data_IF_259008613289
#
_entry.id   IF_259008613289
#
_cell.length_a   1.000
_cell.length_b   1.000
_cell.length_c   1.000
_cell.angle_alpha   90.00
_cell.angle_beta   90.00
_cell.angle_gamma   90.00
#
_symmetry.space_group_name_H-M   'P 1'
#
loop_
_entity.id
_entity.type
_entity.pdbx_description
1 polymer ?
#
# COMPACT_ATOMS: atom_id res chain seq x y z
N UNK A 1 -15.16 -0.05 -20.77
CA UNK A 1 -13.96 -0.89 -20.68
C UNK A 1 -12.52 0.21 -20.72
N UNK A 2 -11.63 -0.25 -19.15
CA UNK A 2 -10.78 0.50 -18.61
C UNK A 2 -9.94 1.08 -20.35
N UNK A 3 -9.54 1.63 -19.99
CA UNK A 3 -8.45 2.47 -20.85
C UNK A 3 -6.80 2.16 -20.37
N UNK A 4 -5.75 0.78 -21.01
CA UNK A 4 -4.94 0.20 -20.55
C UNK A 4 -3.95 1.35 -20.01
N UNK A 5 -4.13 2.51 -20.63
CA UNK A 5 -3.21 3.29 -20.15
C UNK A 5 -3.40 4.02 -18.47
N UNK A 6 -4.46 4.18 -18.41
CA UNK A 6 -5.00 4.36 -16.87
C UNK A 6 -4.25 3.24 -15.75
N UNK A 7 -4.62 1.95 -16.35
CA UNK A 7 -3.70 0.83 -15.77
C UNK A 7 -2.59 1.07 -15.17
N UNK A 8 -1.95 1.34 -16.21
CA UNK A 8 -0.33 1.51 -15.68
C UNK A 8 -0.32 2.78 -14.78
N UNK A 9 -0.78 3.56 -15.02
CA UNK A 9 -0.49 4.68 -14.21
C UNK A 9 -0.74 4.39 -12.43
N UNK A 10 -2.13 3.42 -12.55
CA UNK A 10 -2.28 2.76 -11.19
C UNK A 10 -1.18 1.78 -10.65
N UNK A 11 -0.66 1.06 -11.54
CA UNK A 11 0.04 0.32 -11.14
C UNK A 11 1.76 0.71 -10.85
N UNK A 12 2.38 1.84 -11.71
CA UNK A 12 2.98 2.60 -11.48
C UNK A 12 2.80 3.43 -9.40
N UNK A 13 1.51 3.67 -9.14
CA UNK A 13 1.42 4.48 -8.12
C UNK A 13 1.92 3.31 -6.71
N UNK A 14 0.95 1.92 -7.17
CA UNK A 14 1.27 0.75 -6.62
C UNK A 14 2.23 0.20 -6.36
N UNK A 15 3.59 0.65 -7.03
CA UNK A 15 4.86 0.32 -7.17
C UNK A 15 5.51 1.73 -6.13
N UNK A 16 5.23 2.42 -6.35
CA UNK A 16 5.85 3.68 -5.80
C UNK A 16 5.68 3.65 -4.46
N UNK A 17 4.41 3.11 -4.03
CA UNK A 17 4.08 2.85 -2.37
C UNK A 17 4.79 1.98 -1.96
N UNK A 18 5.07 0.88 -2.39
CA UNK A 18 5.56 -0.62 -1.64
C UNK A 18 7.24 0.03 -2.20
N UNK A 19 7.94 0.92 -3.09
CA UNK A 19 9.21 1.33 -2.89
C UNK A 19 9.40 2.01 -2.12
N UNK A 20 8.35 2.96 -1.80
CA UNK A 20 8.88 4.07 -0.88
C UNK A 20 8.48 3.61 0.78
N UNK A 21 8.01 2.68 0.89
CA UNK A 21 8.08 1.85 2.40
C UNK A 21 9.31 0.86 2.75
N UNK A 22 9.42 -0.03 1.62
CA UNK A 22 10.67 -1.03 1.33
C UNK A 22 11.96 -0.39 1.50
N UNK A 23 12.29 0.31 0.53
CA UNK A 23 13.67 0.94 0.29
C UNK A 23 13.44 2.24 0.28
N UNK A 24 13.07 3.43 1.14
CA UNK A 24 13.55 4.76 1.89
C UNK A 24 13.35 4.54 3.10
N UNK A 25 13.99 5.58 3.17
CA UNK A 25 13.62 5.99 5.26
C UNK A 25 13.86 7.27 5.70
N UNK A 26 12.63 7.56 6.87
CA UNK A 26 12.67 8.62 7.14
C UNK A 26 11.96 9.65 6.47
N UNK A 27 12.95 11.25 6.18
CA UNK A 27 11.65 12.38 5.38
C UNK A 27 11.83 11.74 4.17
N UNK A 28 12.48 10.90 3.26
CA UNK A 28 12.62 10.61 2.18
C UNK A 28 11.39 9.50 2.15
N UNK A 29 11.28 8.75 2.79
CA UNK A 29 9.83 7.36 2.57
C UNK A 29 8.85 8.60 2.97
N UNK A 30 8.32 9.56 4.00
CA UNK A 30 7.40 10.76 4.12
C UNK A 30 6.77 11.00 3.06
N UNK A 31 7.91 11.91 2.07
CA UNK A 31 7.89 12.35 1.47
C UNK A 31 6.99 11.97 0.13
N UNK A 32 7.36 10.59 -0.12
CA UNK A 32 7.09 9.34 -1.35
C UNK A 32 5.64 8.89 -1.28
N UNK A 33 6.06 8.67 0.26
CA UNK A 33 4.22 8.22 0.38
C UNK A 33 3.39 9.36 0.70
N UNK A 34 3.31 10.19 1.22
CA UNK A 34 2.71 11.54 1.13
C UNK A 34 2.32 11.78 0.00
N UNK A 35 2.75 11.84 -0.89
CA UNK A 35 2.27 11.95 -2.43
C UNK A 35 1.18 11.11 -3.13
N UNK A 36 1.03 9.75 -2.62
CA UNK A 36 0.31 8.82 -2.96
C UNK A 36 -0.99 8.81 -1.92
N UNK A 37 -0.72 9.46 -1.13
CA UNK A 37 -2.14 8.71 -0.52
C UNK A 37 -3.24 10.55 0.10
N UNK A 38 -4.39 10.15 -0.26
CA UNK A 38 -5.24 11.01 0.14
C UNK A 38 -5.24 11.82 1.94
N UNK A 39 -5.70 13.15 1.61
CA UNK A 39 -5.80 13.32 3.29
C UNK A 39 -6.88 12.38 3.87
N UNK A 40 -7.92 12.38 3.66
CA UNK A 40 -8.50 10.82 4.50
C UNK A 40 -8.61 9.79 4.06
N UNK A 41 -7.08 9.49 3.51
CA UNK A 41 -7.08 7.75 3.85
C UNK A 41 -7.39 7.31 5.03
N UNK A 42 -8.18 5.59 4.68
CA UNK A 42 -8.35 4.99 5.24
C UNK A 42 -7.63 3.70 5.40
N UNK A 43 -7.65 2.95 6.54
CA UNK A 43 -6.76 1.79 6.51
C UNK A 43 -7.57 0.86 7.55
N UNK A 44 -7.99 -0.69 6.66
CA UNK A 44 -8.88 -1.44 7.46
C UNK A 44 -7.85 -2.91 7.59
N UNK A 45 -8.48 -3.60 8.48
CA UNK A 45 -7.30 -5.00 8.49
C UNK A 45 -8.13 -5.70 8.33
N UNK A 46 -7.62 -7.35 8.90
CA UNK A 46 -8.73 -8.19 8.90
C UNK A 46 -10.22 -8.07 9.36
N UNK A 47 -11.27 -8.36 8.41
CA UNK A 47 -12.17 -8.92 9.14
C UNK A 47 -13.00 -7.22 8.21
N UNK A 48 -11.94 -6.61 7.66
CA UNK A 48 -12.77 -5.22 7.88
C UNK A 48 -12.80 -4.01 9.22
N UNK A 49 -11.72 -4.16 10.11
CA UNK A 49 -11.91 -3.87 11.00
C UNK A 49 -11.19 -2.32 10.59
N UNK A 50 -11.72 -1.24 11.45
CA UNK A 50 -11.09 -0.17 11.32
C UNK A 50 -10.01 0.13 12.06
N UNK A 51 -8.43 0.15 11.06
CA UNK A 51 -7.24 0.25 12.04
C UNK A 51 -6.70 1.83 12.31
N UNK A 52 -7.02 2.66 11.22
CA UNK A 52 -6.70 4.15 11.27
C UNK A 52 -7.23 5.15 10.34
N UNK A 53 -7.28 6.22 10.12
CA UNK A 53 -7.70 7.15 9.11
C UNK A 53 -6.64 8.44 9.22
N UNK A 54 -6.79 8.76 7.91
CA UNK A 54 -5.89 9.79 7.42
C UNK A 54 -4.38 10.05 7.18
N UNK A 55 -4.34 11.20 6.43
CA UNK A 55 -2.69 10.56 5.50
C UNK A 55 -1.65 10.66 6.63
N UNK A 56 -1.52 10.87 7.80
CA UNK A 56 -0.75 11.08 8.47
C UNK A 56 -0.13 9.55 9.21
N UNK A 57 -1.98 8.83 9.54
CA UNK A 57 -1.52 8.09 9.80
C UNK A 57 -1.17 6.80 9.27
N UNK A 58 -1.69 6.85 7.70
CA UNK A 58 -0.83 6.08 6.71
C UNK A 58 0.46 5.76 6.85
N UNK A 59 0.75 7.59 6.65
CA UNK A 59 2.43 6.99 6.53
C UNK A 59 3.03 6.90 7.59
N UNK A 60 2.61 7.25 9.50
CA UNK A 60 2.89 6.29 10.05
C UNK A 60 3.43 5.04 10.11
N UNK A 61 2.08 4.56 10.25
CA UNK A 61 2.36 3.19 10.01
C UNK A 61 3.06 2.43 8.98
N UNK A 62 3.37 2.99 8.02
CA UNK A 62 4.65 2.15 7.33
C UNK A 62 6.03 2.49 7.98
N UNK A 63 6.18 3.72 8.82
CA UNK A 63 7.66 3.88 9.27
C UNK A 63 7.59 3.50 10.64
N UNK A 64 6.44 3.64 11.15
CA UNK A 64 6.72 2.20 12.65
C UNK A 64 7.29 1.35 12.84
N UNK A 65 6.67 0.37 10.91
CA UNK A 65 6.63 -0.82 10.99
C UNK A 65 8.42 -1.28 10.33
N UNK A 66 8.95 -0.18 9.84
CA UNK A 66 10.10 -0.03 9.32
C UNK A 66 11.18 0.21 10.54
N UNK A 67 10.86 0.50 11.26
CA UNK A 67 11.58 1.24 12.88
C UNK A 67 11.75 0.17 13.38
N UNK A 68 10.80 -0.72 13.31
CA UNK A 68 10.92 -1.78 14.25
C UNK A 68 11.44 -3.13 14.04
N UNK A 69 10.98 -3.57 12.76
CA UNK A 69 11.41 -4.60 12.03
C UNK A 69 12.61 -4.54 10.97
N UNK A 70 13.28 -5.43 10.64
CA UNK A 70 14.21 -5.25 9.62
C UNK A 70 13.75 -5.95 8.15
N UNK A 71 13.46 -5.19 7.63
CA UNK A 71 12.84 -6.55 6.42
C UNK A 71 13.95 -6.96 5.20
N UNK A 72 14.19 -8.18 5.39
CA UNK A 72 14.62 -8.87 4.69
C UNK A 72 14.86 -9.25 3.33
N UNK A 73 13.53 -9.27 2.88
CA UNK A 73 12.77 -9.55 1.57
C UNK A 73 11.18 -8.91 1.39
N UNK A 74 10.97 -8.75 0.36
CA UNK A 74 9.54 -8.26 0.24
C UNK A 74 9.40 -8.67 -1.43
N UNK A 75 8.41 -9.29 -1.67
CA UNK A 75 7.49 -9.20 -3.08
C UNK A 75 6.09 -9.30 -3.22
N UNK A 76 5.79 -8.31 -4.09
CA UNK A 76 4.58 -8.63 -4.79
C UNK A 76 3.92 -9.62 -5.85
N UNK A 77 2.72 -10.52 -6.18
CA UNK A 77 2.32 -10.66 -7.35
C UNK A 77 1.96 -9.23 -8.26
N UNK A 78 1.90 -9.51 -9.74
CA UNK A 78 1.16 -8.91 -10.57
C UNK A 78 -0.10 -8.10 -10.13
N UNK A 79 -0.16 -7.22 -9.79
CA UNK A 79 -1.35 -6.63 -9.40
C UNK A 79 -3.00 -6.73 -10.44
N UNK A 80 -3.96 -6.82 -10.13
CA UNK A 80 -5.10 -6.97 -10.96
C UNK A 80 -5.72 -5.67 -10.50
N UNK A 81 -6.51 -4.91 -11.70
CA UNK A 81 -6.40 -3.41 -11.61
C UNK A 81 -7.82 -3.18 -12.45
N UNK A 82 -8.76 -2.77 -11.64
CA UNK A 82 -10.31 -2.46 -12.40
C UNK A 82 -10.51 -0.90 -12.49
N UNK A 83 -10.87 -0.32 -13.40
CA UNK A 83 -11.02 1.52 -13.45
C UNK A 83 -12.08 1.44 -13.53
N UNK A 84 -12.96 2.30 -13.12
CA UNK A 84 -14.52 2.78 -13.32
C UNK A 84 -14.19 4.11 -13.25
N UNK A 85 -14.62 4.93 -14.10
CA UNK A 85 -14.31 6.43 -14.31
C UNK A 85 -12.94 7.13 -13.26
N UNK A 86 -13.31 7.32 -12.29
CA UNK A 86 -12.29 8.46 -11.70
C UNK A 86 -12.23 7.54 -10.69
N UNK A 87 -12.76 6.37 -10.75
CA UNK A 87 -12.22 5.16 -9.32
C UNK A 87 -11.41 4.45 -10.03
N UNK A 88 -10.56 3.72 -9.25
CA UNK A 88 -10.07 2.38 -9.93
C UNK A 88 -9.62 1.48 -8.08
N UNK A 89 -9.71 -0.15 -8.69
CA UNK A 89 -9.21 -0.42 -7.15
C UNK A 89 -8.01 -1.51 -8.01
N UNK A 90 -7.37 -1.68 -6.99
CA UNK A 90 -5.44 -2.39 -7.37
C UNK A 90 -5.90 -3.44 -5.68
N UNK A 91 -5.26 -4.41 -6.05
CA UNK A 91 -5.43 -5.74 -5.37
C UNK A 91 -3.94 -6.34 -5.59
N UNK A 92 -3.23 -7.19 -4.69
CA UNK A 92 -2.06 -7.85 -4.86
C UNK A 92 -2.00 -8.83 -3.47
N UNK A 93 -1.19 -9.83 -3.76
CA UNK A 93 -0.81 -11.10 -2.92
C UNK A 93 0.61 -10.14 -3.23
N UNK A 94 0.84 -10.75 -1.56
CA UNK A 94 2.71 -10.23 -1.29
C UNK A 94 2.76 -11.57 -0.32
N UNK A 95 4.45 -11.42 -0.36
CA UNK A 95 5.11 -12.23 1.00
C UNK A 95 6.06 -11.38 1.03
N UNK A 96 6.03 -11.56 2.82
CA UNK A 96 7.30 -10.73 3.08
C UNK A 96 8.54 -11.64 4.80
N UNK A 97 9.34 -11.58 4.43
CA UNK A 97 10.66 -12.24 5.40
C UNK A 97 10.89 -10.60 6.06
N UNK A 98 11.04 -10.54 7.42
CA UNK A 98 11.61 -10.04 8.18
C UNK A 98 11.92 -10.17 9.67
N UNK A 99 12.43 -9.33 9.89
CA UNK A 99 13.65 -9.51 11.69
C UNK A 99 12.90 -8.80 12.45
N UNK A 100 11.87 -9.54 13.85
CA UNK A 100 11.44 -8.24 15.21
C UNK A 100 11.85 -8.86 15.99
N UNK A 101 12.55 -8.01 16.96
CA UNK A 101 12.84 -8.89 18.18
C UNK A 101 13.65 -9.64 18.44
N UNK A 102 15.03 -9.83 16.67
CA UNK A 102 15.47 -10.80 16.71
C UNK A 102 14.86 -12.51 16.25
N UNK A 103 13.87 -12.48 16.02
CA UNK A 103 13.29 -13.31 15.53
C UNK A 103 12.89 -13.33 14.42
N UNK A 104 13.15 -14.46 13.03
CA UNK A 104 12.63 -13.63 11.64
C UNK A 104 11.07 -14.63 11.14
N UNK A 105 10.33 -13.88 10.52
CA UNK A 105 9.30 -14.39 10.49
C UNK A 105 9.34 -14.04 9.13
N UNK A 106 7.94 -15.25 8.06
CA UNK A 106 8.03 -15.17 7.18
C UNK A 106 6.15 -15.03 6.69
N UNK A 107 5.44 -13.72 6.49
CA UNK A 107 3.58 -13.69 6.39
C UNK A 107 3.37 -13.58 4.81
N UNK A 108 2.05 -13.42 4.62
CA UNK A 108 1.98 -13.60 3.41
C UNK A 108 0.69 -12.47 3.41
N UNK A 109 0.26 -11.90 2.64
CA UNK A 109 -0.99 -11.17 2.84
C UNK A 109 -1.56 -10.60 1.32
N UNK A 110 -2.39 -10.13 1.70
CA UNK A 110 -3.42 -9.25 0.46
C UNK A 110 -3.97 -8.03 0.65
N UNK A 111 -3.17 -7.49 -0.30
CA UNK A 111 -3.68 -5.75 -0.24
C UNK A 111 -4.66 -5.22 -1.23
N UNK A 112 -5.49 -4.61 -0.70
CA UNK A 112 -6.81 -4.12 -1.75
C UNK A 112 -6.42 -2.41 -1.38
N UNK A 113 -6.09 -1.35 -2.65
CA UNK A 113 -6.01 -0.44 -2.46
C UNK A 113 -7.39 0.26 -3.38
N UNK A 114 -8.38 1.26 -2.64
CA UNK A 114 -9.06 1.53 -3.53
C UNK A 114 -8.21 3.52 -3.93
N UNK A 115 -8.28 3.67 -5.44
CA UNK A 115 -7.44 5.03 -5.36
C UNK A 115 -8.79 6.22 -6.67
N UNK A 116 -8.71 7.21 -5.84
CA UNK A 116 -9.54 8.30 -6.29
C UNK A 116 -8.55 9.20 -7.06
N UNK A 117 -9.44 9.30 -8.64
CA UNK A 117 -8.59 10.58 -9.48
C UNK A 117 -9.03 12.16 -8.85
N UNK A 118 -7.84 12.70 -8.87
CA UNK A 118 -8.05 14.06 -8.29
C UNK A 118 -7.66 14.63 -8.81
N UNK A 119 -7.90 15.92 -10.20
CA UNK A 119 -7.36 16.31 -11.29
C UNK A 119 -6.30 15.45 -12.22
N UNK A 120 -5.33 15.28 -12.61
CA UNK A 120 -4.54 14.45 -12.97
C UNK A 120 -3.76 13.53 -12.50
N UNK A 121 -3.67 13.37 -11.17
CA UNK A 121 -3.63 12.55 -9.91
C UNK A 121 -4.21 11.18 -9.37
N UNK A 122 -3.76 10.14 -9.60
CA UNK A 122 -4.39 9.07 -8.95
C UNK A 122 -4.07 8.88 -7.22
N UNK A 123 -5.15 9.18 -6.18
CA UNK A 123 -4.23 9.02 -4.83
C UNK A 123 -5.00 7.67 -4.20
N UNK A 124 -4.52 7.21 -2.88
CA UNK A 124 -5.09 6.16 -2.19
C UNK A 124 -5.90 6.66 -1.65
N UNK A 125 -7.24 6.40 -1.43
CA UNK A 125 -8.37 6.65 -0.35
C UNK A 125 -8.77 5.71 0.64
N UNK A 126 -8.22 4.64 0.06
CA UNK A 126 -8.74 3.34 0.94
C UNK A 126 -7.58 2.25 0.98
N UNK A 127 -7.56 1.48 2.22
CA UNK A 127 -6.60 0.22 2.04
C UNK A 127 -7.48 -0.66 2.89
N UNK A 128 -7.01 -2.07 2.55
CA UNK A 128 -7.40 -3.37 3.40
C UNK A 128 -6.34 -4.20 3.04
N UNK A 129 -5.90 -4.54 4.34
CA UNK A 129 -4.63 -5.32 4.90
C UNK A 129 -5.40 -6.92 5.44
N UNK A 130 -5.36 -7.23 3.96
CA UNK A 130 -6.11 -9.27 4.38
C UNK A 130 -4.88 -9.97 4.58
N UNK A 131 -5.18 -10.80 5.29
CA UNK A 131 -4.20 -11.78 5.72
C UNK A 131 -4.17 -13.57 4.78
N UNK A 132 -3.32 -13.78 3.95
CA UNK A 132 -3.56 -14.49 3.10
C UNK A 132 -4.43 -16.10 3.37
N UNK A 133 -5.28 -16.28 3.41
CA UNK A 133 -5.77 -17.61 4.50
C UNK A 133 -5.72 -18.81 3.26
N UNK A 134 -4.48 -19.71 3.41
CA UNK A 134 -4.17 -21.31 2.70
C UNK A 134 -5.08 -22.18 2.66
#
# INVERSE_FOLDING_TARGET
MADPSEQIVIRDVVSRINEAWSKLRGEAMAAALNECFAEEMVIRGPGFVLVGSGREFAVSSYQNFVTQAEVKSFSLEEPEIDVAGDTAIAQYKWTMTYVLNGEEYTERGHDVFVFARRGKRWLAVWRALLPETS
#
